data_IF_863205153421
#
_entry.id   IF_863205153421
#
_cell.length_a   1.000
_cell.length_b   1.000
_cell.length_c   1.000
_cell.angle_alpha   90.00
_cell.angle_beta   90.00
_cell.angle_gamma   90.00
#
_symmetry.space_group_name_H-M   'P 1'
#
loop_
_entity.id
_entity.type
_entity.pdbx_description
1 polymer ?
#
# COMPACT_ATOMS: atom_id res chain seq x y z
N UNK A 1 11.79 16.11 16.77
CA UNK A 1 10.53 16.08 15.94
C UNK A 1 10.61 15.66 14.12
N UNK A 2 9.76 14.73 14.28
CA UNK A 2 9.69 14.34 12.67
C UNK A 2 8.54 14.70 11.96
N UNK A 3 8.52 14.60 10.66
CA UNK A 3 7.47 14.61 10.24
C UNK A 3 6.89 13.27 9.42
N UNK A 4 5.60 12.86 9.52
CA UNK A 4 4.88 11.96 8.74
C UNK A 4 4.33 12.18 7.95
N UNK A 5 4.12 11.88 6.74
CA UNK A 5 2.95 12.11 5.67
C UNK A 5 2.79 10.60 4.69
N UNK A 6 1.10 10.77 5.09
CA UNK A 6 0.81 9.87 3.97
C UNK A 6 0.31 10.52 2.49
N UNK A 7 1.47 10.37 1.31
CA UNK A 7 1.75 10.38 0.56
C UNK A 7 0.56 9.91 -0.89
N UNK A 8 0.04 9.95 -1.04
CA UNK A 8 -1.56 9.46 -2.64
C UNK A 8 -1.46 9.99 -3.80
N UNK A 9 -0.53 9.86 -4.78
CA UNK A 9 -1.04 10.38 -5.79
C UNK A 9 -2.52 9.48 -6.83
N UNK A 10 -2.74 10.85 -7.52
CA UNK A 10 -4.06 9.73 -7.80
C UNK A 10 -3.47 10.69 -9.82
N UNK A 11 -2.63 10.41 -10.79
CA UNK A 11 -2.96 10.43 -11.86
C UNK A 11 -3.20 10.01 -12.48
N UNK A 12 -4.08 10.73 -13.90
CA UNK A 12 -4.88 10.64 -14.76
C UNK A 12 -3.84 10.58 -16.11
N UNK A 13 -4.11 9.36 -16.88
CA UNK A 13 -4.56 8.04 -16.70
C UNK A 13 -3.61 7.40 -15.38
N UNK A 14 -3.93 6.41 -14.92
CA UNK A 14 -3.38 5.66 -14.03
C UNK A 14 -2.10 4.89 -14.28
N UNK A 15 -2.30 4.43 -15.56
CA UNK A 15 -0.86 3.48 -16.22
C UNK A 15 -1.21 3.69 -17.66
N UNK A 16 -0.54 2.82 -18.53
CA UNK A 16 -0.89 2.24 -19.58
C UNK A 16 -1.90 1.18 -19.90
N UNK A 17 -2.54 0.82 -20.97
CA UNK A 17 -3.26 -0.24 -21.47
C UNK A 17 -1.91 -1.77 -20.94
N UNK A 18 -0.75 -1.58 -21.55
CA UNK A 18 0.23 -2.81 -20.82
C UNK A 18 0.84 -2.83 -19.50
N UNK A 19 0.64 -1.57 -18.81
CA UNK A 19 0.87 -1.56 -17.41
C UNK A 19 -0.37 -0.57 -16.46
N UNK A 20 -1.03 -1.00 -15.90
CA UNK A 20 -2.49 -0.33 -15.29
C UNK A 20 -1.71 0.47 -14.11
N UNK A 21 -0.60 0.28 -14.04
CA UNK A 21 0.20 1.16 -12.26
C UNK A 21 0.89 1.97 -13.10
N UNK A 22 1.73 2.29 -14.18
CA UNK A 22 2.81 2.63 -14.36
C UNK A 22 2.90 3.82 -13.72
N UNK A 23 1.89 4.87 -13.76
CA UNK A 23 2.50 6.07 -13.17
C UNK A 23 2.90 6.23 -11.72
N UNK A 24 1.99 5.45 -10.76
CA UNK A 24 1.44 5.46 -9.63
C UNK A 24 2.74 4.54 -8.95
N UNK A 25 3.44 3.52 -10.13
CA UNK A 25 4.58 2.73 -9.69
C UNK A 25 6.03 3.78 -9.81
N UNK A 26 5.75 4.93 -10.40
CA UNK A 26 6.81 5.91 -10.56
C UNK A 26 6.88 6.68 -9.50
N UNK A 27 6.19 6.61 -8.46
CA UNK A 27 5.84 7.64 -7.38
C UNK A 27 6.61 6.45 -6.59
N UNK A 28 5.95 5.39 -6.30
CA UNK A 28 6.37 4.68 -5.24
C UNK A 28 7.67 3.97 -5.39
N UNK A 29 8.78 4.28 -6.75
CA UNK A 29 9.74 4.01 -7.01
C UNK A 29 10.83 5.09 -6.03
N UNK A 30 10.14 6.57 -6.23
CA UNK A 30 10.81 7.31 -6.04
C UNK A 30 10.81 7.17 -4.49
N UNK A 31 9.42 7.33 -3.47
CA UNK A 31 9.49 6.86 -2.32
C UNK A 31 10.13 5.79 -2.00
N UNK A 32 10.42 4.99 -2.77
CA UNK A 32 11.07 3.41 -2.15
C UNK A 32 13.10 3.59 -2.45
N UNK A 33 13.64 4.69 -3.28
CA UNK A 33 14.62 5.22 -3.57
C UNK A 33 15.20 6.01 -2.40
N UNK A 34 14.05 7.01 -1.59
CA UNK A 34 14.76 7.66 -0.81
C UNK A 34 15.37 7.63 0.43
N UNK A 35 15.42 6.16 0.76
CA UNK A 35 15.74 5.80 2.04
C UNK A 35 15.04 6.20 3.01
N UNK A 36 13.98 6.69 2.98
CA UNK A 36 13.06 6.86 3.89
C UNK A 36 12.73 5.98 4.90
N UNK A 37 12.13 5.77 5.88
CA UNK A 37 11.29 4.85 6.49
C UNK A 37 9.68 4.87 5.90
N UNK A 38 9.06 3.96 5.17
CA UNK A 38 7.83 4.12 4.39
C UNK A 38 6.90 2.71 4.53
N UNK A 39 6.09 3.09 4.32
CA UNK A 39 4.98 1.92 4.28
C UNK A 39 4.25 2.05 2.96
N UNK A 40 3.75 1.12 2.19
CA UNK A 40 2.78 1.05 1.30
C UNK A 40 1.37 0.88 1.52
N UNK A 41 0.09 1.22 1.51
CA UNK A 41 -0.97 1.41 1.76
C UNK A 41 -2.02 0.84 0.64
N UNK A 42 -3.25 0.37 0.35
CA UNK A 42 -4.03 0.41 -0.69
C UNK A 42 -4.39 1.80 -1.10
N UNK A 43 -4.34 3.07 -0.39
CA UNK A 43 -4.35 4.13 -0.79
C UNK A 43 -3.69 5.35 -0.78
N UNK A 44 -2.56 5.23 -0.40
CA UNK A 44 -1.51 5.96 -0.26
C UNK A 44 -0.34 5.23 0.43
N UNK A 45 1.15 6.04 0.34
CA UNK A 45 2.03 5.64 1.30
C UNK A 45 2.58 6.71 2.15
N UNK A 46 2.39 5.80 3.38
CA UNK A 46 2.98 6.44 4.49
C UNK A 46 4.62 6.39 4.64
N UNK A 47 4.98 7.89 4.96
CA UNK A 47 6.66 8.40 4.95
C UNK A 47 6.99 8.88 6.04
N UNK A 48 8.02 8.29 6.90
CA UNK A 48 8.48 9.36 7.89
C UNK A 48 10.22 9.69 7.94
N UNK A 49 10.21 11.29 8.70
CA UNK A 49 11.81 11.28 8.60
C UNK A 49 12.08 12.76 8.68
N UNK A 50 13.09 13.55 8.24
CA UNK A 50 12.56 15.02 8.99
C UNK A 50 11.79 16.09 7.50
N UNK A 51 11.60 16.80 8.10
CA UNK A 51 10.60 17.64 7.64
C UNK A 51 10.69 17.99 6.04
N UNK A 52 11.74 18.45 5.82
CA UNK A 52 12.53 18.62 4.32
C UNK A 52 12.96 17.40 3.39
N UNK A 53 13.25 16.31 4.05
CA UNK A 53 13.74 15.43 3.13
C UNK A 53 11.68 14.38 2.82
N UNK A 54 10.68 14.90 4.19
CA UNK A 54 9.84 14.52 3.27
C UNK A 54 8.92 15.24 2.56
N UNK A 55 9.32 16.30 2.72
CA UNK A 55 8.46 17.65 1.63
C UNK A 55 9.46 17.39 -0.09
N UNK A 56 10.36 17.13 -0.20
CA UNK A 56 11.50 16.76 -1.40
C UNK A 56 10.72 15.83 -2.15
N UNK A 57 10.60 14.47 -1.02
CA UNK A 57 10.20 13.35 -1.60
C UNK A 57 8.55 12.94 -1.87
N UNK A 58 7.87 14.02 -1.34
CA UNK A 58 6.26 14.25 -1.68
C UNK A 58 6.70 14.72 -2.92
N UNK A 59 7.23 15.98 -3.00
CA UNK A 59 7.10 16.79 -4.67
C UNK A 59 7.85 15.92 -5.65
N UNK A 60 8.51 14.98 -5.58
CA UNK A 60 9.49 14.21 -6.31
C UNK A 60 8.61 13.38 -6.82
N UNK A 61 7.86 12.60 -6.03
CA UNK A 61 6.69 11.61 -5.88
C UNK A 61 5.39 11.97 -7.13
N UNK A 62 5.11 13.29 -6.59
CA UNK A 62 4.25 14.54 -7.25
C UNK A 62 4.90 14.30 -9.21
N UNK A 63 5.94 14.40 -9.00
CA UNK A 63 6.54 14.99 -10.62
C UNK A 63 6.73 13.59 -10.63
N UNK A 64 6.55 12.62 -10.35
CA UNK A 64 7.33 11.21 -11.09
C UNK A 64 6.18 11.11 -11.58
N UNK A 65 4.70 11.13 -11.39
CA UNK A 65 3.64 10.62 -12.32
C UNK A 65 3.74 11.19 -13.60
N UNK A 66 3.56 12.55 -13.64
CA UNK A 66 3.59 13.64 -14.87
C UNK A 66 5.01 12.71 -15.92
N UNK A 67 6.49 13.19 -15.12
CA UNK A 67 7.15 12.36 -15.90
C UNK A 67 7.00 11.01 -16.59
N UNK A 68 6.46 10.51 -16.27
CA UNK A 68 5.81 8.96 -16.65
C UNK A 68 5.07 8.75 -17.49
N UNK A 69 4.43 9.98 -18.21
CA UNK A 69 3.57 9.84 -19.25
C UNK A 69 1.86 10.33 -18.31
N UNK A 70 1.79 10.56 -17.56
CA UNK A 70 0.28 11.21 -16.84
C UNK A 70 -0.06 12.64 -17.47
N UNK A 71 -1.31 12.47 -17.92
CA UNK A 71 -1.54 13.67 -18.38
C UNK A 71 -1.56 14.97 -17.71
N UNK A 72 -2.82 14.60 -16.22
CA UNK A 72 -3.02 15.52 -15.19
C UNK A 72 -2.40 14.58 -13.80
N UNK A 73 -2.07 15.03 -12.87
CA UNK A 73 -2.29 14.46 -11.69
C UNK A 73 -3.24 15.58 -10.12
N UNK A 74 -3.20 14.73 -9.60
CA UNK A 74 -3.96 14.81 -7.87
C UNK A 74 -3.41 14.14 -6.80
N UNK A 75 -3.15 14.92 -5.87
CA UNK A 75 -2.34 14.78 -5.00
C UNK A 75 -2.85 14.66 -3.41
N UNK A 76 -3.27 14.23 -2.65
CA UNK A 76 -3.32 14.18 -0.90
C UNK A 76 -2.30 13.96 -0.39
N UNK A 77 -2.11 15.01 0.50
CA UNK A 77 -1.39 15.03 1.40
C UNK A 77 -1.41 15.11 3.08
N UNK A 78 -1.77 14.05 3.91
CA UNK A 78 -1.62 14.58 5.19
C UNK A 78 -0.65 14.38 6.00
N UNK A 79 -0.71 15.77 6.89
CA UNK A 79 1.15 15.43 7.61
C UNK A 79 0.54 15.49 9.09
N UNK A 80 1.71 14.97 9.71
CA UNK A 80 1.95 15.03 11.30
C UNK A 80 3.13 15.18 11.75
N UNK A 81 3.09 15.99 12.60
CA UNK A 81 4.57 16.82 13.07
C UNK A 81 3.88 16.55 14.58
N UNK A 82 5.52 15.90 15.49
CA UNK A 82 5.57 15.75 16.79
C UNK A 82 6.41 14.46 16.96
N UNK A 83 6.42 14.36 17.89
CA UNK A 83 7.58 13.47 18.70
C UNK A 83 7.11 11.89 18.83
N UNK A 84 6.03 11.56 18.00
CA UNK A 84 5.61 9.92 17.76
C UNK A 84 6.00 9.45 16.70
N UNK A 85 6.62 8.55 16.72
CA UNK A 85 7.15 7.98 15.43
C UNK A 85 6.27 6.48 15.21
N UNK A 86 6.03 6.00 13.76
CA UNK A 86 4.88 5.29 13.51
C UNK A 86 5.70 4.06 13.49
N UNK A 87 4.49 2.83 14.08
CA UNK A 87 5.30 1.59 14.68
C UNK A 87 5.84 0.73 12.83
N UNK A 88 6.58 0.37 13.21
CA UNK A 88 6.60 -0.65 11.53
C UNK A 88 5.06 -1.34 11.30
N UNK A 89 5.01 -1.17 10.03
CA UNK A 89 3.90 -1.92 9.51
C UNK A 89 4.04 -3.47 9.70
N UNK A 90 3.07 -4.35 10.37
CA UNK A 90 3.05 -5.66 10.13
C UNK A 90 3.21 -6.27 8.99
N UNK A 91 4.06 -6.60 8.94
CA UNK A 91 4.71 -8.03 7.25
C UNK A 91 3.12 -7.76 7.00
N UNK A 92 2.94 -7.67 5.32
CA UNK A 92 1.58 -8.58 4.82
C UNK A 92 1.93 -9.50 4.80
N UNK A 93 0.46 -10.54 5.28
CA UNK A 93 0.86 -11.73 5.31
C UNK A 93 0.78 -11.75 3.47
N UNK A 94 1.53 -12.91 3.27
CA UNK A 94 2.02 -13.42 1.74
C UNK A 94 0.19 -14.19 1.49
N UNK A 95 0.00 -13.42 0.85
CA UNK A 95 -1.00 -14.62 0.19
C UNK A 95 -0.26 -15.49 -1.10
N UNK A 96 -0.92 -17.12 -0.56
CA UNK A 96 -0.56 -17.66 -1.21
C UNK A 96 -0.55 -17.99 -2.68
N UNK A 97 0.07 -17.89 -3.32
CA UNK A 97 -0.31 -18.19 -4.66
C UNK A 97 -1.88 -19.06 -5.26
N UNK A 98 -2.15 -19.00 -6.30
CA UNK A 98 -2.76 -19.75 -6.75
C UNK A 98 -3.81 -20.97 -6.46
N UNK A 99 -2.03 -21.62 -6.88
CA UNK A 99 -2.18 -23.30 -6.68
C UNK A 99 -1.96 -24.04 -5.70
N UNK A 100 -1.17 -22.83 -4.43
CA UNK A 100 -1.36 -23.32 -3.39
C UNK A 100 -2.15 -22.72 -2.11
N UNK A 101 -3.22 -22.20 -2.71
CA UNK A 101 -4.63 -21.55 -2.49
C UNK A 101 -5.36 -22.94 -1.80
N UNK A 102 -5.46 -23.30 -0.28
CA UNK A 102 -6.70 -24.61 -0.45
C UNK A 102 -7.97 -24.66 -1.42
N UNK A 103 -7.99 -25.54 -1.80
CA UNK A 103 -9.83 -25.54 -2.71
C UNK A 103 -10.66 -24.88 -1.50
N UNK A 104 -11.43 -24.18 -2.27
CA UNK A 104 -12.64 -23.36 -1.28
C UNK A 104 -13.76 -24.78 -1.36
N UNK A 105 -13.52 -25.73 -0.06
CA UNK A 105 -14.70 -26.69 0.21
C UNK A 105 -15.82 -26.20 0.58
N UNK A 106 -16.88 -26.58 -0.09
CA UNK A 106 -18.38 -26.25 -0.07
C UNK A 106 -18.47 -26.45 1.65
N UNK A 107 -18.95 -25.69 2.04
CA UNK A 107 -19.33 -25.88 3.82
C UNK A 107 -20.32 -26.93 3.81
N UNK A 108 -19.95 -28.12 4.63
CA UNK A 108 -21.18 -28.95 4.71
C UNK A 108 -22.31 -28.75 4.79
N UNK A 109 -23.31 -29.35 4.42
CA UNK A 109 -24.76 -28.58 4.79
C UNK A 109 -25.07 -29.09 5.76
N UNK A 110 -25.86 -28.09 6.81
CA UNK A 110 -26.60 -27.91 7.68
C UNK A 110 -26.05 -27.84 9.54
N UNK A 111 -24.46 -27.34 9.39
CA UNK A 111 -24.20 -26.46 10.38
C UNK A 111 -23.73 -25.31 10.33
N UNK A 112 -23.04 -24.42 11.08
CA UNK A 112 -22.82 -23.44 11.20
C UNK A 112 -21.60 -23.47 11.20
N UNK A 113 -20.31 -23.28 10.47
CA UNK A 113 -18.95 -23.54 10.32
C UNK A 113 -18.34 -22.63 10.39
N UNK A 114 -17.53 -22.34 10.86
CA UNK A 114 -16.29 -20.99 10.98
C UNK A 114 -14.66 -21.72 10.23
N UNK A 115 -14.11 -21.04 9.40
CA UNK A 115 -12.51 -21.67 8.81
C UNK A 115 -11.99 -21.46 9.85
N UNK A 116 -11.22 -22.35 10.01
CA UNK A 116 -10.53 -22.53 11.55
C UNK A 116 -9.40 -22.29 11.09
N UNK A 117 -8.60 -21.39 12.06
CA UNK A 117 -7.68 -20.77 11.85
C UNK A 117 -6.30 -21.45 11.79
N UNK A 118 -5.87 -21.80 10.79
CA UNK A 118 -4.34 -22.67 11.16
C UNK A 118 -4.28 -24.46 10.86
N UNK A 119 -6.27 -24.56 10.52
CA UNK A 119 -5.95 -26.15 9.48
C UNK A 119 -6.59 -25.84 8.29
N UNK A 120 -6.46 -26.86 7.17
CA UNK A 120 -7.31 -26.90 5.94
C UNK A 120 -8.46 -27.74 6.54
N UNK A 121 -9.61 -26.95 6.69
CA UNK A 121 -10.85 -27.52 7.31
C UNK A 121 -11.40 -26.50 8.17
N UNK A 122 -13.07 -26.86 8.07
CA UNK A 122 -14.03 -26.49 8.48
C UNK A 122 -14.42 -26.43 10.35
N UNK A 123 -14.37 -25.84 11.09
CA UNK A 123 -15.00 -26.34 12.44
C UNK A 123 -16.26 -26.44 12.70
N UNK A 124 -16.74 -26.96 13.46
CA UNK A 124 -17.89 -26.32 13.72
C UNK A 124 -18.02 -25.03 14.95
N UNK A 125 -18.93 -24.07 14.89
CA UNK A 125 -19.15 -22.97 15.74
C UNK A 125 -20.02 -23.64 16.41
N UNK A 126 -19.30 -23.51 18.13
CA UNK A 126 -20.35 -23.94 19.24
C UNK A 126 -21.43 -23.14 19.49
#
# INVERSE_FOLDING_TARGET
>A
MSLIADIQVVPSPTGTEADCFKHVNAAIAVITASGLKHSVGALGTTVEGRADAVWRVAREAFDACLKSGAEKELMYLKLYRGDHTQPASVPKRREAPPDERPPRGRPPKGKACVPSLGRAGWVAAD
#
